data_IF_313224908188
#
_entry.id   IF_313224908188
#
_cell.length_a   1.000
_cell.length_b   1.000
_cell.length_c   1.000
_cell.angle_alpha   90.00
_cell.angle_beta   90.00
_cell.angle_gamma   90.00
#
_symmetry.space_group_name_H-M   'P 1'
#
loop_
_entity.id
_entity.type
_entity.pdbx_description
1 polymer ?
#
# COMPACT_ATOMS: atom_id res chain seq x y z
N UNK A 1 -66.24 2.61 -35.12
CA UNK A 1 -65.44 2.28 -34.18
C UNK A 1 -64.12 2.67 -34.75
N UNK A 2 -63.41 2.74 -34.63
CA UNK A 2 -62.53 3.01 -35.63
C UNK A 2 -60.66 2.44 -35.11
N UNK A 3 -60.33 1.43 -35.87
CA UNK A 3 -59.12 1.22 -35.46
C UNK A 3 -58.36 1.87 -35.93
N UNK A 4 -57.46 2.24 -34.55
CA UNK A 4 -55.77 2.65 -35.17
C UNK A 4 -54.43 1.85 -35.43
N UNK A 5 -54.32 1.73 -36.21
CA UNK A 5 -53.53 0.48 -36.58
C UNK A 5 -52.18 1.71 -36.03
N UNK A 6 -51.57 1.07 -35.46
CA UNK A 6 -50.21 2.26 -34.80
C UNK A 6 -48.93 1.43 -35.81
N UNK A 7 -48.57 2.36 -36.55
CA UNK A 7 -47.22 2.28 -37.47
C UNK A 7 -45.80 2.04 -36.60
N UNK A 8 -45.54 1.13 -36.37
CA UNK A 8 -44.26 0.30 -35.48
C UNK A 8 -43.55 0.43 -36.47
N UNK A 9 -42.44 1.73 -36.21
CA UNK A 9 -41.32 1.67 -37.12
C UNK A 9 -40.05 1.57 -36.26
N UNK A 10 -39.30 0.05 -36.57
CA UNK A 10 -38.43 -0.31 -35.80
C UNK A 10 -37.08 0.58 -35.66
N UNK A 11 -36.39 0.70 -34.89
CA UNK A 11 -35.28 1.50 -34.73
C UNK A 11 -34.44 1.22 -35.66
N UNK A 12 -33.42 2.05 -36.24
CA UNK A 12 -32.57 1.81 -36.94
C UNK A 12 -31.79 1.81 -36.10
N UNK A 13 -30.52 0.10 -35.82
CA UNK A 13 -29.53 0.06 -34.98
C UNK A 13 -28.57 0.20 -36.15
N UNK A 14 -28.33 1.60 -35.53
CA UNK A 14 -26.37 1.60 -35.89
C UNK A 14 -25.71 0.77 -35.20
N UNK A 15 -25.29 -0.25 -35.56
CA UNK A 15 -24.28 -1.32 -35.71
C UNK A 15 -22.88 -0.46 -35.52
N UNK A 16 -22.75 0.18 -34.73
CA UNK A 16 -20.99 1.23 -34.98
C UNK A 16 -20.29 1.50 -33.85
N UNK A 17 -20.45 0.19 -33.49
CA UNK A 17 -19.70 -0.36 -32.60
C UNK A 17 -17.87 -1.54 -32.93
N UNK A 18 -18.29 -1.95 -33.80
CA UNK A 18 -17.01 -2.77 -34.60
C UNK A 18 -16.60 -2.12 -36.40
N UNK A 19 -16.11 -0.67 -35.71
CA UNK A 19 -15.37 -0.48 -36.97
C UNK A 19 -13.93 -1.24 -36.53
N UNK A 20 -13.95 -2.19 -37.63
CA UNK A 20 -12.86 -3.49 -37.60
C UNK A 20 -11.74 -2.32 -38.39
N UNK A 21 -10.98 -1.44 -37.14
CA UNK A 21 -10.03 -1.27 -37.74
C UNK A 21 -8.89 -2.36 -37.82
N UNK A 22 -8.98 -2.89 -39.02
CA UNK A 22 -8.14 -3.96 -39.64
C UNK A 22 -6.32 -3.95 -39.55
N UNK A 23 -6.16 -3.79 -37.99
CA UNK A 23 -4.32 -3.93 -37.91
C UNK A 23 -3.71 -3.04 -38.91
N UNK A 24 -3.72 -1.48 -38.84
CA UNK A 24 -2.80 -1.21 -39.12
C UNK A 24 -1.26 -1.77 -38.37
N UNK A 25 -0.32 -1.75 -39.21
CA UNK A 25 1.11 -2.09 -38.70
C UNK A 25 1.37 -0.96 -37.35
N UNK A 26 1.08 -0.17 -37.42
CA UNK A 26 1.04 1.25 -35.92
C UNK A 26 0.18 0.46 -35.36
N UNK A 27 -1.20 0.24 -34.83
CA UNK A 27 -2.14 -0.16 -34.56
C UNK A 27 -1.39 -1.83 -33.41
N UNK A 28 -1.22 -2.42 -33.85
CA UNK A 28 -0.65 -3.36 -33.67
C UNK A 28 1.34 -2.98 -32.51
N UNK A 29 1.92 -1.99 -33.26
CA UNK A 29 2.81 -2.04 -32.62
C UNK A 29 3.09 -1.20 -31.65
N UNK A 30 1.70 -0.17 -31.61
CA UNK A 30 0.87 0.65 -30.21
C UNK A 30 0.79 -0.27 -28.99
N UNK A 31 -0.27 -1.45 -29.34
CA UNK A 31 -0.85 -2.15 -28.17
C UNK A 31 0.67 -2.81 -27.83
N UNK A 32 1.22 -3.32 -28.86
CA UNK A 32 2.35 -4.08 -28.03
C UNK A 32 3.71 -3.21 -26.71
N UNK A 33 3.58 -1.83 -27.46
CA UNK A 33 4.26 -1.16 -26.72
C UNK A 33 3.64 -0.76 -25.24
N UNK A 34 2.22 -0.31 -25.52
CA UNK A 34 1.10 -0.45 -24.52
C UNK A 34 1.72 -1.52 -23.33
N UNK A 35 1.55 -2.58 -23.91
CA UNK A 35 1.61 -3.69 -23.02
C UNK A 35 3.35 -3.93 -22.69
N UNK A 36 4.14 -3.81 -23.31
CA UNK A 36 5.38 -3.75 -22.80
C UNK A 36 5.83 -2.87 -21.68
N UNK A 37 5.49 -1.42 -21.52
CA UNK A 37 4.87 -0.98 -20.76
C UNK A 37 4.34 -0.70 -19.23
N UNK A 38 3.40 -1.84 -19.70
CA UNK A 38 2.57 -1.78 -18.43
C UNK A 38 3.39 -3.05 -17.66
N UNK A 39 3.89 -3.94 -18.64
CA UNK A 39 4.90 -5.20 -18.02
C UNK A 39 5.86 -4.85 -17.43
N UNK A 40 6.84 -3.61 -17.60
CA UNK A 40 7.56 -2.66 -17.27
C UNK A 40 7.35 -2.37 -15.85
N UNK A 41 5.80 -2.30 -15.70
CA UNK A 41 5.27 -1.43 -14.29
C UNK A 41 4.86 -2.17 -13.30
N UNK A 42 4.44 -3.55 -14.08
CA UNK A 42 3.88 -4.51 -12.95
C UNK A 42 5.40 -5.49 -12.00
N UNK A 43 6.45 -4.90 -13.48
CA UNK A 43 8.17 -5.86 -13.03
C UNK A 43 8.55 -4.90 -12.12
N UNK A 44 8.61 -3.84 -11.79
CA UNK A 44 9.15 -2.85 -10.63
C UNK A 44 7.75 -2.47 -9.57
N UNK A 45 6.96 -3.50 -9.29
CA UNK A 45 6.16 -3.49 -8.32
C UNK A 45 7.52 -3.73 -6.65
N UNK A 46 7.14 -2.59 -5.83
CA UNK A 46 7.98 -2.77 -4.49
C UNK A 46 7.55 -3.95 -3.78
N UNK A 47 7.85 -4.80 -3.24
CA UNK A 47 7.60 -5.93 -2.27
C UNK A 47 7.05 -5.36 -0.96
N UNK A 48 8.10 -4.09 -0.34
CA UNK A 48 7.67 -3.58 0.40
C UNK A 48 7.41 -1.91 0.08
N UNK A 49 6.99 -1.22 1.75
CA UNK A 49 7.13 0.28 1.30
C UNK A 49 7.48 1.01 2.42
N UNK A 50 8.57 1.57 2.60
CA UNK A 50 9.02 2.17 3.98
C UNK A 50 8.49 3.64 4.71
N UNK A 51 7.58 2.97 5.76
CA UNK A 51 7.10 4.43 6.27
C UNK A 51 8.00 4.55 8.01
N UNK A 52 8.24 5.91 8.02
CA UNK A 52 8.63 6.78 9.33
C UNK A 52 9.81 5.47 9.57
N UNK A 53 10.70 4.73 8.37
CA UNK A 53 11.74 3.58 8.61
C UNK A 53 10.88 2.57 8.90
N UNK A 54 10.12 2.35 9.25
CA UNK A 54 9.28 1.12 8.96
C UNK A 54 8.94 0.32 7.76
N UNK A 55 9.17 -0.52 7.90
CA UNK A 55 9.03 -1.72 6.31
C UNK A 55 7.15 -1.56 6.16
N UNK A 56 6.28 -1.53 5.48
CA UNK A 56 5.32 -1.90 5.38
C UNK A 56 4.92 -3.06 4.48
N UNK A 57 4.78 -4.30 4.39
CA UNK A 57 4.16 -4.82 3.17
C UNK A 57 3.65 -4.66 2.16
N UNK A 58 3.71 -4.47 0.89
CA UNK A 58 2.72 -4.96 0.06
C UNK A 58 2.24 -6.44 -0.62
N UNK A 59 0.90 -6.32 -0.87
CA UNK A 59 0.51 -7.79 -0.75
C UNK A 59 -0.55 -7.62 -2.51
N UNK A 60 -0.56 -8.57 -3.27
CA UNK A 60 -1.34 -8.37 -4.66
C UNK A 60 -2.63 -9.25 -4.28
N UNK A 61 -3.47 -9.04 -4.75
CA UNK A 61 -5.11 -9.25 -5.05
C UNK A 61 -4.79 -10.79 -5.09
N UNK A 62 -4.07 -11.29 -6.46
CA UNK A 62 -3.87 -12.46 -6.10
C UNK A 62 -3.33 -13.94 -4.79
N UNK A 63 -2.65 -12.96 -4.14
CA UNK A 63 -2.32 -13.42 -2.83
C UNK A 63 -3.33 -13.72 -2.08
N UNK A 64 -3.88 -12.53 -1.80
CA UNK A 64 -5.02 -11.96 -0.63
C UNK A 64 -6.00 -13.05 -1.43
N UNK A 65 -6.60 -13.28 -2.18
CA UNK A 65 -7.74 -14.70 -2.97
C UNK A 65 -7.28 -15.81 -2.04
N UNK A 66 -5.98 -16.49 -2.65
CA UNK A 66 -5.83 -17.48 -2.43
C UNK A 66 -5.54 -17.69 -0.93
N UNK A 67 -5.45 -16.58 0.09
CA UNK A 67 -5.37 -16.93 2.12
C UNK A 67 -6.77 -17.26 2.27
N UNK A 68 -5.95 -18.48 3.12
CA UNK A 68 -7.69 -18.87 4.18
C UNK A 68 -8.17 -17.17 4.75
N UNK A 69 -9.51 -17.51 5.54
CA UNK A 69 -9.74 -16.19 6.10
C UNK A 69 -9.20 -15.91 7.24
N UNK A 70 -9.05 -17.13 8.06
CA UNK A 70 -8.36 -17.08 9.60
C UNK A 70 -6.44 -16.11 9.27
N UNK A 71 -6.52 -16.73 7.90
CA UNK A 71 -4.90 -16.18 8.09
C UNK A 71 -5.20 -14.21 7.36
N UNK A 72 -5.59 -14.62 6.37
CA UNK A 72 -6.23 -12.88 5.35
C UNK A 72 -6.32 -11.72 7.09
N UNK A 73 -7.32 -12.73 8.05
CA UNK A 73 -7.79 -11.32 9.32
C UNK A 73 -6.59 -11.38 10.12
N UNK A 74 -5.43 -12.31 10.46
CA UNK A 74 -4.58 -11.98 11.28
C UNK A 74 -3.55 -11.61 10.30
N UNK A 75 -3.31 -11.46 9.13
CA UNK A 75 -2.46 -10.26 8.45
C UNK A 75 -2.94 -9.10 8.27
N UNK A 76 -4.32 -8.93 8.54
CA UNK A 76 -4.97 -7.68 8.51
C UNK A 76 -4.61 -6.85 9.76
N UNK A 77 -4.93 -7.38 10.71
CA UNK A 77 -4.86 -7.13 11.93
C UNK A 77 -3.28 -7.03 12.24
N UNK A 78 -2.30 -7.82 11.87
CA UNK A 78 -0.68 -7.38 11.63
C UNK A 78 -0.29 -6.29 10.97
N UNK A 79 -0.83 -5.87 9.62
CA UNK A 79 -1.18 -4.68 8.76
C UNK A 79 -1.02 -3.62 9.88
N UNK A 80 -2.52 -3.39 9.84
CA UNK A 80 -3.14 -2.53 11.35
C UNK A 80 -1.94 -2.10 11.96
N UNK A 81 -1.74 -2.99 12.20
CA UNK A 81 -1.13 -2.64 14.01
C UNK A 81 0.32 -2.26 13.32
N UNK A 82 0.85 -2.65 12.61
CA UNK A 82 2.59 -2.09 11.66
C UNK A 82 2.37 -0.30 11.34
N UNK A 83 1.31 -0.34 10.55
CA UNK A 83 0.62 0.94 10.13
C UNK A 83 0.47 1.70 11.99
N UNK A 84 -0.50 1.52 12.70
CA UNK A 84 -0.27 2.34 14.06
C UNK A 84 1.37 2.49 14.77
N UNK A 85 2.15 1.32 14.56
CA UNK A 85 3.54 1.41 15.05
C UNK A 85 4.64 2.52 14.06
N UNK A 86 3.85 2.77 13.30
CA UNK A 86 5.15 4.14 12.38
C UNK A 86 4.69 5.00 13.28
N UNK A 87 3.53 5.55 13.92
CA UNK A 87 2.63 6.84 14.60
C UNK A 87 2.60 7.66 13.67
N UNK A 88 2.48 7.68 12.36
CA UNK A 88 1.48 8.12 10.93
C UNK A 88 0.61 8.64 11.22
N UNK A 89 -0.12 8.55 12.15
CA UNK A 89 -1.65 8.73 12.62
C UNK A 89 -2.48 8.56 11.57
N UNK A 90 -2.42 7.53 10.58
CA UNK A 90 -2.72 7.71 9.42
C UNK A 90 -4.28 7.13 9.52
N UNK A 91 -4.25 6.26 10.64
CA UNK A 91 -6.01 6.04 10.93
C UNK A 91 -6.74 6.98 11.29
N UNK A 92 -6.10 8.00 12.29
CA UNK A 92 -6.73 9.34 12.85
C UNK A 92 -7.42 10.08 11.25
N UNK A 93 -6.61 10.22 10.27
CA UNK A 93 -6.92 10.65 8.97
C UNK A 93 -7.71 10.55 8.34
N UNK A 94 -7.37 8.89 8.27
CA UNK A 94 -8.41 8.25 6.74
C UNK A 94 -9.62 6.90 8.35
N UNK A 95 -10.08 7.88 8.90
CA UNK A 95 -11.18 7.02 9.20
C UNK A 95 -11.96 6.02 9.37
N UNK A 96 -12.16 6.15 7.40
CA UNK A 96 -13.37 5.54 7.23
C UNK A 96 -12.17 4.23 6.46
N UNK A 97 -11.35 4.55 6.21
CA UNK A 97 -10.69 2.94 6.39
C UNK A 97 -10.09 1.97 7.83
N UNK A 98 -10.68 2.27 8.60
CA UNK A 98 -10.75 1.88 9.77
C UNK A 98 -11.20 0.38 9.12
N UNK A 99 -10.68 -1.05 9.83
CA UNK A 99 -10.80 -2.35 9.69
C UNK A 99 -11.85 -2.32 10.50
N UNK A 100 -13.48 -2.43 9.70
CA UNK A 100 -14.72 -2.13 10.71
C UNK A 100 -15.63 -3.95 10.35
N UNK A 101 -14.60 -4.79 9.00
CA UNK A 101 -15.97 -5.44 8.62
C UNK A 101 -15.44 -7.30 9.39
N UNK A 102 -16.45 -7.67 8.41
CA UNK A 102 -16.08 -9.55 8.68
C UNK A 102 -16.13 -10.22 7.45
N UNK A 103 -16.16 -9.37 6.18
CA UNK A 103 -16.58 -10.63 5.27
C UNK A 103 -15.39 -10.71 4.51
N UNK A 104 -14.32 -11.09 3.89
CA UNK A 104 -13.47 -11.94 3.09
C UNK A 104 -13.18 -10.99 2.01
N UNK A 105 -14.08 -10.85 1.35
CA UNK A 105 -14.32 -9.95 -0.07
C UNK A 105 -13.41 -8.28 0.76
N UNK A 106 -14.20 -7.73 1.42
CA UNK A 106 -14.48 -6.59 1.91
C UNK A 106 -12.59 -6.40 2.89
N UNK A 107 -12.71 -7.26 3.78
CA UNK A 107 -11.03 -6.89 4.21
C UNK A 107 -10.28 -7.28 2.76
N UNK A 108 -10.30 -7.94 1.84
CA UNK A 108 -9.44 -7.89 0.54
C UNK A 108 -9.40 -6.56 -0.10
N UNK A 109 -10.29 -5.68 0.11
CA UNK A 109 -11.00 -4.46 -0.10
C UNK A 109 -10.14 -3.48 0.73
N UNK A 110 -10.47 -3.88 1.50
CA UNK A 110 -9.73 -2.77 2.77
C UNK A 110 -8.05 -2.70 2.78
N UNK A 111 -7.38 -4.21 2.32
CA UNK A 111 -6.23 -4.02 2.26
C UNK A 111 -5.56 -3.62 0.81
N UNK A 112 -6.60 -3.33 -0.36
CA UNK A 112 -5.55 -2.86 -1.48
C UNK A 112 -6.47 -1.04 -0.96
N UNK A 113 -7.35 -0.94 -0.58
CA UNK A 113 -7.64 0.70 -0.25
C UNK A 113 -6.47 1.37 0.66
N UNK A 114 -6.29 0.51 1.48
CA UNK A 114 -5.14 1.19 2.60
C UNK A 114 -3.67 1.42 1.76
N UNK A 115 -3.17 -0.03 1.35
CA UNK A 115 -1.68 -0.18 0.09
C UNK A 115 -2.31 1.09 -0.42
N UNK A 116 -2.92 0.97 -1.48
CA UNK A 116 -2.61 2.52 -2.54
C UNK A 116 -3.14 3.70 -1.82
N UNK A 117 -3.59 4.19 -0.66
CA UNK A 117 -3.43 5.49 -0.05
C UNK A 117 -2.02 5.32 0.79
N UNK A 118 -1.39 5.03 1.22
CA UNK A 118 0.34 4.74 1.48
C UNK A 118 0.67 5.08 0.56
N UNK A 119 0.63 4.22 -0.81
CA UNK A 119 1.44 4.48 -1.83
C UNK A 119 1.28 5.41 -2.58
N UNK A 120 -0.08 6.54 -2.77
CA UNK A 120 -0.21 7.49 -3.16
C UNK A 120 0.28 8.84 -2.24
N UNK A 121 0.59 8.53 -1.19
CA UNK A 121 1.13 9.39 -0.03
C UNK A 121 2.44 9.33 0.10
N UNK A 122 3.31 9.09 -0.41
CA UNK A 122 4.42 8.34 -0.82
C UNK A 122 4.91 9.06 -2.45
N UNK A 123 3.97 9.78 -3.16
CA UNK A 123 3.74 9.87 -4.78
C UNK A 123 4.25 8.80 -5.34
N UNK A 124 3.78 7.50 -4.91
CA UNK A 124 3.96 6.73 -6.24
C UNK A 124 2.23 6.86 -6.22
N UNK A 125 2.27 6.82 -7.45
CA UNK A 125 0.63 6.65 -8.33
C UNK A 125 0.26 5.71 -8.90
N UNK A 126 0.18 4.97 -7.77
CA UNK A 126 -0.73 3.28 -7.80
C UNK A 126 -1.96 3.63 -7.53
N UNK A 127 -2.99 2.54 -8.62
CA UNK A 127 -4.19 2.55 -8.83
C UNK A 127 -5.10 0.98 -8.85
N UNK A 128 -6.06 0.53 -7.65
CA UNK A 128 -6.45 -0.84 -7.45
C UNK A 128 -5.91 -1.75 -8.24
N UNK A 129 -6.59 -1.17 -9.52
CA UNK A 129 -5.68 -2.02 -10.89
C UNK A 129 -4.36 -2.48 -11.04
N UNK A 130 -3.35 -2.21 -10.25
CA UNK A 130 -2.09 -1.79 -10.46
C UNK A 130 -1.55 -3.05 -9.09
N UNK A 131 -2.41 -3.46 -8.41
CA UNK A 131 -2.47 -4.50 -7.79
C UNK A 131 -3.25 -5.62 -7.92
N UNK A 132 -3.89 -5.93 -8.79
CA UNK A 132 -4.28 -6.71 -10.09
C UNK A 132 -5.76 -6.82 -9.36
N UNK A 133 -6.61 -5.67 -8.40
CA UNK A 133 -7.84 -6.27 -8.25
C UNK A 133 -8.38 -6.13 -9.74
N UNK A 134 -9.81 -6.74 -9.61
CA UNK A 134 -10.82 -6.25 -10.71
C UNK A 134 -11.69 -5.11 -10.65
N UNK A 135 -11.81 -4.31 -11.30
CA UNK A 135 -12.81 -3.67 -11.95
C UNK A 135 -14.42 -3.86 -11.21
N UNK A 136 -14.14 -4.10 -10.47
CA UNK A 136 -16.11 -4.55 -9.83
C UNK A 136 -16.59 -3.52 -9.47
N UNK A 137 -17.70 -2.81 -10.03
CA UNK A 137 -18.38 -1.86 -9.72
C UNK A 137 -19.10 -1.83 -8.41
N UNK A 138 -19.39 -3.41 -7.76
CA UNK A 138 -19.40 -3.26 -6.49
C UNK A 138 -18.49 -2.87 -5.08
N UNK A 139 -17.56 -3.32 -5.42
CA UNK A 139 -16.54 -3.17 -4.27
C UNK A 139 -15.74 -2.51 -4.84
N UNK A 140 -15.99 -1.14 -3.88
CA UNK A 140 -15.50 0.35 -4.17
C UNK A 140 -14.04 0.20 -3.47
N UNK A 141 -13.08 -0.54 -4.25
CA UNK A 141 -11.04 -0.27 -3.90
C UNK A 141 -11.24 0.94 -3.75
N UNK A 142 -12.29 2.64 -4.07
CA UNK A 142 -11.42 3.97 -3.63
C UNK A 142 -11.12 4.30 -2.39
N UNK A 143 -9.67 4.62 -2.95
CA UNK A 143 -9.09 5.29 -1.75
C UNK A 143 -10.11 6.44 -1.58
N UNK A 144 -10.09 7.15 -0.53
CA UNK A 144 -11.14 8.59 -0.01
C UNK A 144 -10.20 9.22 -0.83
N UNK A 145 -10.93 10.34 -1.83
CA UNK A 145 -10.52 11.33 -2.70
C UNK A 145 -9.62 12.24 -2.03
N UNK A 146 -8.29 12.24 -2.49
CA UNK A 146 -7.61 12.97 -1.70
C UNK A 146 -7.53 14.47 -2.71
N UNK A 147 -8.20 15.14 -1.59
CA UNK A 147 -8.86 16.43 -2.11
C UNK A 147 -7.52 17.01 -2.92
N UNK A 148 -7.45 17.26 -4.10
CA UNK A 148 -6.34 17.92 -4.79
C UNK A 148 -6.08 19.53 -4.83
N UNK A 149 -7.20 20.18 -4.06
CA UNK A 149 -6.86 21.63 -3.21
C UNK A 149 -5.82 21.47 -2.36
N UNK A 150 -5.35 20.34 -1.86
CA UNK A 150 -3.95 20.35 -0.84
C UNK A 150 -2.94 19.87 -1.12
N UNK A 151 -2.19 20.25 -2.10
CA UNK A 151 -0.92 19.72 -2.58
C UNK A 151 0.19 19.83 -1.38
N UNK A 152 0.26 20.01 -0.05
CA UNK A 152 0.79 19.72 1.09
C UNK A 152 0.64 18.36 1.21
N UNK A 153 2.16 17.66 1.19
CA UNK A 153 2.49 16.45 1.46
C UNK A 153 1.84 16.32 3.38
N UNK A 154 0.91 15.31 2.88
CA UNK A 154 0.21 14.87 4.30
C UNK A 154 1.69 14.98 5.75
N UNK A 155 1.09 15.67 6.56
CA UNK A 155 2.21 15.60 7.57
C UNK A 155 2.55 14.40 8.16
N UNK A 156 2.09 13.59 7.86
CA UNK A 156 2.87 11.77 7.98
C UNK A 156 3.83 11.32 6.48
N UNK A 157 3.77 12.20 5.57
CA UNK A 157 4.61 12.00 4.58
C UNK A 157 5.80 12.25 5.20
N UNK A 158 7.39 11.57 4.96
CA UNK A 158 8.53 11.72 5.84
C UNK A 158 9.34 13.16 5.09
N UNK A 159 9.03 13.98 4.01
CA UNK A 159 8.99 15.30 3.99
C UNK A 159 8.98 16.11 5.00
N UNK A 160 8.24 16.04 5.71
CA UNK A 160 7.52 16.79 7.13
C UNK A 160 8.11 16.46 8.23
N UNK A 161 8.92 15.12 8.77
CA UNK A 161 9.60 14.68 9.84
C UNK A 161 11.03 15.05 9.70
N UNK A 162 11.71 15.49 8.53
CA UNK A 162 12.96 15.62 8.15
C UNK A 162 12.99 16.80 8.57
N UNK A 163 11.67 18.22 8.12
CA UNK A 163 12.17 19.73 8.57
C UNK A 163 11.78 19.91 9.75
N UNK A 164 10.97 18.92 10.45
CA UNK A 164 11.05 19.17 12.00
C UNK A 164 12.39 18.83 13.11
N UNK A 165 13.62 18.20 12.56
CA UNK A 165 14.38 18.14 13.40
C UNK A 165 15.09 19.84 13.29
N UNK A 166 14.81 20.43 14.12
CA UNK A 166 15.61 21.98 13.99
C UNK A 166 17.09 21.64 13.92
N UNK A 167 18.11 22.06 12.94
CA UNK A 167 19.31 21.71 12.60
C UNK A 167 19.72 22.38 13.80
N UNK A 168 20.73 21.68 14.49
CA UNK A 168 21.21 22.12 15.30
C UNK A 168 22.50 22.82 14.87
N UNK A 169 22.10 24.43 14.45
CA UNK A 169 23.22 25.39 14.43
C UNK A 169 24.08 25.32 15.55
N UNK A 170 25.04 24.42 15.57
CA UNK A 170 26.10 24.31 16.71
C UNK A 170 26.54 25.98 16.33
N UNK A 171 26.07 27.10 17.13
CA UNK A 171 27.16 28.01 17.94
C UNK A 171 27.99 27.35 18.63
N UNK A 172 29.13 27.48 18.99
CA UNK A 172 30.05 27.14 20.00
C UNK A 172 29.93 28.13 20.98
N UNK A 173 30.11 28.04 22.05
CA UNK A 173 30.99 28.40 23.07
C UNK A 173 32.15 27.88 23.01
N UNK A 174 33.52 28.76 22.96
CA UNK A 174 34.78 28.12 22.83
C UNK A 174 35.47 28.64 24.49
N UNK A 175 35.36 26.96 25.51
CA UNK A 175 35.61 27.41 26.63
C UNK A 175 36.63 26.40 26.32
N UNK A 176 37.94 26.59 26.46
CA UNK A 176 39.37 25.69 26.56
C UNK A 176 39.06 25.26 28.06
N UNK A 177 38.64 24.17 28.21
CA UNK A 177 38.81 23.30 29.68
C UNK A 177 40.39 22.12 29.52
N UNK A 178 41.22 22.06 30.72
CA UNK A 178 42.33 22.10 30.44
C UNK A 178 42.41 20.36 30.96
N UNK A 179 43.51 19.21 30.48
CA UNK A 179 43.72 18.07 30.32
C UNK A 179 44.08 17.62 31.82
N UNK A 180 42.82 16.92 32.53
CA UNK A 180 43.74 15.39 33.41
C UNK A 180 42.27 14.75 33.12
N UNK A 181 42.96 13.29 32.84
CA UNK A 181 44.10 12.57 32.98
C UNK A 181 43.04 11.39 33.94
N UNK A 182 43.75 10.47 32.96
CA UNK A 182 43.13 8.67 33.75
C UNK A 182 41.78 8.25 33.89
N UNK A 183 41.62 6.60 32.92
CA UNK A 183 41.34 5.73 33.78
C UNK A 183 40.00 4.81 32.95
N UNK A 184 40.59 3.36 32.97
CA UNK A 184 39.47 2.39 33.07
C UNK A 184 38.56 2.21 31.49
N UNK A 185 38.90 1.14 30.43
CA UNK A 185 39.03 0.02 30.55
C UNK A 185 37.94 -0.63 31.18
N UNK A 186 37.07 -1.85 31.04
CA UNK A 186 36.43 -2.58 31.54
C UNK A 186 34.51 -2.53 31.06
N UNK A 187 34.17 -2.75 29.77
CA UNK A 187 32.92 -3.48 29.21
C UNK A 187 32.40 -3.87 28.42
N UNK A 188 33.38 -5.00 28.05
CA UNK A 188 32.76 -5.85 26.79
C UNK A 188 32.82 -7.09 27.34
N UNK A 189 31.77 -7.69 28.65
CA UNK A 189 31.45 -8.98 28.60
C UNK A 189 29.97 -9.32 29.20
N UNK A 190 28.98 -8.67 28.68
CA UNK A 190 27.75 -9.69 28.92
C UNK A 190 26.42 -9.66 27.98
N UNK A 191 26.84 -10.62 26.97
CA UNK A 191 25.81 -10.51 26.17
C UNK A 191 26.06 -12.07 25.65
N UNK A 192 26.54 -13.09 26.20
CA UNK A 192 26.66 -14.03 25.41
C UNK A 192 25.84 -15.46 26.66
N UNK A 193 25.20 -15.31 27.44
CA UNK A 193 24.20 -15.98 28.31
C UNK A 193 22.74 -16.32 27.89
N UNK A 194 22.14 -15.54 26.89
CA UNK A 194 20.37 -16.29 27.11
C UNK A 194 20.91 -17.14 25.67
N UNK A 195 21.35 -18.18 25.42
CA UNK A 195 21.13 -19.34 24.56
C UNK A 195 20.95 -20.65 24.84
N UNK A 196 20.85 -20.66 25.97
CA UNK A 196 20.67 -22.54 26.62
C UNK A 196 19.34 -22.23 27.60
N UNK A 197 18.20 -22.65 26.77
CA UNK A 197 17.02 -23.16 27.64
C UNK A 197 15.80 -23.32 27.03
N UNK A 198 15.92 -23.74 25.69
CA UNK A 198 14.60 -24.34 24.76
C UNK A 198 14.79 -25.55 24.35
N UNK A 199 15.32 -26.59 24.58
CA UNK A 199 15.60 -27.67 24.23
C UNK A 199 15.05 -29.27 25.02
N UNK A 200 14.04 -29.09 25.29
CA UNK A 200 13.18 -30.72 26.46
C UNK A 200 12.66 -30.53 26.17
N UNK A 201 11.54 -31.16 25.24
CA UNK A 201 10.15 -31.31 25.37
C UNK A 201 9.56 -32.95 24.25
N UNK A 202 10.77 -34.01 24.86
CA UNK A 202 10.45 -34.60 24.04
C UNK A 202 9.11 -35.61 24.42
N UNK A 203 7.69 -35.92 23.34
CA UNK A 203 6.76 -36.45 23.87
C UNK A 203 6.86 -37.86 23.94
N UNK A 204 6.25 -39.00 24.50
CA UNK A 204 6.46 -40.12 24.65
C UNK A 204 4.92 -40.26 24.19
N UNK A 205 4.09 -41.05 23.53
CA UNK A 205 2.97 -41.45 23.72
C UNK A 205 3.21 -43.43 23.51
N UNK A 206 2.14 -43.59 24.48
CA UNK A 206 2.10 -45.06 25.00
C UNK A 206 0.97 -45.04 24.16
#
# INVERSE_FOLDING_TARGET
MSSAFTDYSPPSYTTSAFATDNGSREGIEARRLQAHYEAQRHSSFPTSVTLNGVQVPIFKYDELERLNWNILKTKALNLKDTIISTRSGFFEHYADLTLRTTNAEQVVAWFIAVQVTICNALGYEFDASSFGAPADENVSYRAPSSNPSRRTAPCWAQEDVSNRIPSRQGHAPTKQAVYHGDAAANRCDDAARIRARQNQGSFTLG
#
